data_IF_565274231181
#
_entry.id   IF_565274231181
#
_cell.length_a   1.000
_cell.length_b   1.000
_cell.length_c   1.000
_cell.angle_alpha   90.00
_cell.angle_beta   90.00
_cell.angle_gamma   90.00
#
_symmetry.space_group_name_H-M   'P 1'
#
loop_
_entity.id
_entity.type
_entity.pdbx_description
1 polymer ?
#
# COMPACT_ATOMS: atom_id res chain seq x y z
N UNK A 1 -25.17 -13.11 -6.18
CA UNK A 1 -25.60 -10.87 -6.27
C UNK A 1 -24.62 -10.37 -5.60
N UNK A 2 -23.72 -9.40 -6.43
CA UNK A 2 -22.12 -8.88 -5.54
C UNK A 2 -22.85 -7.80 -4.56
N UNK A 3 -23.07 -7.91 -3.18
CA UNK A 3 -23.58 -7.10 -2.32
C UNK A 3 -22.47 -6.06 -1.43
N UNK A 4 -22.45 -5.22 -1.52
CA UNK A 4 -21.97 -3.80 -1.08
C UNK A 4 -22.95 -3.98 0.35
N UNK A 5 -21.94 -4.07 1.53
CA UNK A 5 -22.19 -3.75 2.84
C UNK A 5 -22.44 -2.80 3.33
N UNK A 6 -23.10 -2.19 4.13
CA UNK A 6 -23.02 -0.95 4.56
C UNK A 6 -22.12 -1.30 5.98
N UNK A 7 -20.96 -0.31 6.36
CA UNK A 7 -20.51 -1.16 7.44
C UNK A 7 -20.00 1.05 8.33
N UNK A 8 -20.07 0.89 9.70
CA UNK A 8 -18.75 1.83 10.16
C UNK A 8 -17.57 1.06 10.56
N UNK A 9 -16.78 2.37 9.91
CA UNK A 9 -15.36 2.38 10.50
C UNK A 9 -15.01 2.38 11.82
N UNK A 10 -14.31 1.60 12.49
CA UNK A 10 -13.96 1.76 14.22
C UNK A 10 -13.30 2.45 14.55
N UNK A 11 -11.90 2.93 13.31
CA UNK A 11 -11.16 4.45 13.34
C UNK A 11 -12.02 6.02 13.14
N UNK A 12 -12.73 5.94 12.49
CA UNK A 12 -13.43 7.36 11.93
C UNK A 12 -15.29 7.60 12.02
N UNK A 13 -15.49 6.35 12.81
CA UNK A 13 -17.01 5.98 12.76
C UNK A 13 -17.99 6.59 11.79
N UNK A 14 -16.94 6.81 10.62
CA UNK A 14 -17.69 7.35 9.00
C UNK A 14 -18.77 5.66 8.24
N UNK A 15 -19.72 5.83 8.19
CA UNK A 15 -19.99 4.77 7.06
C UNK A 15 -19.53 4.63 5.82
N UNK A 16 -19.50 3.51 5.80
CA UNK A 16 -18.71 3.15 4.54
C UNK A 16 -19.56 1.48 3.66
N UNK A 17 -19.43 1.75 2.05
CA UNK A 17 -19.33 -0.19 1.30
C UNK A 17 -18.33 -0.34 1.17
N UNK A 18 -18.51 -1.92 1.71
CA UNK A 18 -17.55 -3.13 1.93
C UNK A 18 -18.58 -3.84 1.14
N UNK A 19 -17.72 -4.50 -0.27
CA UNK A 19 -17.75 -5.40 -0.64
C UNK A 19 -17.80 -5.28 -2.22
N UNK A 20 -18.06 -6.66 -3.05
CA UNK A 20 -17.75 -6.53 -4.41
C UNK A 20 -18.68 -5.83 -5.11
N UNK A 21 -18.64 -4.60 -5.78
CA UNK A 21 -19.91 -4.07 -6.33
C UNK A 21 -20.19 -4.73 -7.81
N UNK A 22 -19.10 -5.28 -8.85
CA UNK A 22 -19.46 -6.05 -10.41
C UNK A 22 -18.26 -7.21 -10.43
N UNK A 23 -18.33 -7.72 -11.30
CA UNK A 23 -17.48 -8.38 -11.59
C UNK A 23 -16.40 -8.23 -12.52
N UNK A 24 -16.60 -6.61 -12.96
CA UNK A 24 -15.89 -5.79 -13.80
C UNK A 24 -15.05 -4.72 -12.83
N UNK A 25 -15.37 -4.42 -11.56
CA UNK A 25 -15.07 -3.53 -11.14
C UNK A 25 -13.97 -4.20 -9.40
N UNK A 26 -12.60 -4.32 -9.68
CA UNK A 26 -11.78 -4.51 -8.45
C UNK A 26 -12.22 -3.53 -7.13
N UNK A 27 -12.67 -4.30 -6.06
CA UNK A 27 -12.77 -3.79 -4.85
C UNK A 27 -11.62 -2.86 -4.45
N UNK A 28 -11.69 -2.08 -4.31
CA UNK A 28 -11.07 -0.49 -3.61
C UNK A 28 -9.24 -1.38 -2.44
N UNK A 29 -9.95 -2.43 -2.06
CA UNK A 29 -9.04 -2.74 -0.71
C UNK A 29 -8.10 -3.45 -1.77
N UNK A 30 -8.12 -4.14 -2.99
CA UNK A 30 -6.92 -4.79 -3.66
C UNK A 30 -6.18 -4.01 -4.27
N UNK A 31 -6.35 -2.68 -4.33
CA UNK A 31 -5.30 -1.50 -4.66
C UNK A 31 -4.29 -1.04 -3.79
N UNK A 32 -4.75 -1.66 -2.23
CA UNK A 32 -3.76 -1.65 -1.31
C UNK A 32 -2.24 -2.83 -0.96
N UNK A 33 -1.28 -2.74 -1.18
CA UNK A 33 -0.52 -3.66 -0.96
C UNK A 33 -0.81 -4.35 0.42
N UNK A 34 -0.50 -5.71 -0.24
CA UNK A 34 -1.19 -7.08 0.72
C UNK A 34 -0.03 -7.23 2.02
N UNK A 35 0.17 -5.68 2.85
CA UNK A 35 1.32 -5.73 4.12
C UNK A 35 0.98 -6.16 5.24
N UNK A 36 -0.53 -6.30 5.34
CA UNK A 36 -0.97 -6.73 6.97
C UNK A 36 -1.04 -8.69 6.88
N UNK A 37 -0.78 -8.82 8.32
CA UNK A 37 -1.11 -9.93 8.40
C UNK A 37 -2.32 -9.95 8.67
N UNK A 38 -3.42 -10.90 8.89
CA UNK A 38 -4.56 -11.27 8.77
C UNK A 38 -5.05 -11.17 10.43
N UNK A 39 -4.21 -11.29 11.16
CA UNK A 39 -4.34 -11.68 12.65
C UNK A 39 -4.45 -9.82 13.27
N UNK A 40 -3.86 -9.10 12.77
CA UNK A 40 -4.13 -7.41 12.84
C UNK A 40 -4.83 -6.83 12.77
N UNK A 41 -6.10 -7.16 12.23
CA UNK A 41 -7.32 -6.47 11.59
C UNK A 41 -8.20 -7.29 11.62
N UNK A 42 -8.66 -6.85 13.66
CA UNK A 42 -10.10 -7.47 13.61
C UNK A 42 -11.00 -6.65 13.54
N UNK A 43 -10.83 -5.54 13.03
CA UNK A 43 -11.69 -4.43 12.63
C UNK A 43 -12.29 -3.71 11.31
N UNK A 44 -13.21 -3.27 11.14
CA UNK A 44 -13.92 -2.97 10.08
C UNK A 44 -13.25 -1.18 9.81
N UNK A 45 -12.27 -1.07 8.42
CA UNK A 45 -11.93 0.16 8.37
C UNK A 45 -12.16 0.56 6.66
N UNK A 46 -12.40 2.20 6.86
CA UNK A 46 -13.13 2.50 5.56
C UNK A 46 -11.77 2.84 4.58
N UNK A 47 -11.97 2.98 3.19
CA UNK A 47 -10.64 3.31 2.24
C UNK A 47 -9.92 4.14 2.80
N UNK A 48 -10.53 5.39 3.08
CA UNK A 48 -9.22 6.50 3.95
C UNK A 48 -8.57 5.87 4.78
N UNK A 49 -8.83 5.28 6.36
CA UNK A 49 -8.48 4.65 7.56
C UNK A 49 -7.48 3.38 6.88
N UNK A 50 -8.51 2.78 5.95
CA UNK A 50 -7.00 1.56 5.75
C UNK A 50 -6.27 1.99 5.27
N UNK A 51 -6.08 2.73 4.12
CA UNK A 51 -5.32 3.15 3.19
C UNK A 51 -4.08 4.15 4.43
N UNK A 52 -4.56 4.49 5.12
CA UNK A 52 -4.00 5.11 6.53
C UNK A 52 -2.88 4.00 7.18
N UNK A 53 -3.46 3.32 7.43
CA UNK A 53 -2.88 2.18 8.49
C UNK A 53 -1.51 1.12 7.54
N UNK A 54 -2.12 0.97 6.38
CA UNK A 54 -1.20 0.58 5.07
C UNK A 54 0.20 1.56 5.24
N UNK A 55 -0.39 2.71 5.18
CA UNK A 55 1.16 3.93 5.11
C UNK A 55 2.05 3.58 6.27
N UNK A 56 1.22 3.99 7.17
CA UNK A 56 1.86 3.11 8.36
C UNK A 56 2.44 2.21 8.39
N UNK A 57 2.22 0.86 8.34
CA UNK A 57 2.53 -0.48 8.75
C UNK A 57 3.73 -0.55 7.28
N UNK A 58 4.05 0.13 6.05
CA UNK A 58 5.11 0.48 5.02
C UNK A 58 5.72 1.30 5.60
N UNK A 59 6.00 2.51 6.26
CA UNK A 59 6.93 3.29 7.18
C UNK A 59 7.91 2.41 7.90
N UNK A 60 6.70 1.81 8.30
CA UNK A 60 7.09 1.23 10.06
C UNK A 60 8.35 -0.23 9.08
N UNK A 61 7.68 -1.15 8.28
CA UNK A 61 8.88 -1.54 7.50
C UNK A 61 10.06 -1.36 6.75
N UNK A 62 9.78 0.10 6.14
CA UNK A 62 10.52 0.96 5.28
C UNK A 62 11.71 1.27 6.16
N UNK A 63 11.59 1.20 7.74
CA UNK A 63 12.59 1.89 8.60
C UNK A 63 13.10 0.98 9.30
N UNK A 64 12.87 -0.31 9.13
CA UNK A 64 13.67 -1.63 9.48
C UNK A 64 15.12 -1.35 7.84
N UNK A 65 14.59 -1.07 6.98
CA UNK A 65 15.78 -1.83 5.74
C UNK A 65 16.85 -0.75 5.18
N UNK A 66 17.86 -1.50 5.48
CA UNK A 66 19.34 -0.43 5.52
C UNK A 66 19.65 -1.44 4.28
N UNK A 67 21.03 -0.86 4.09
CA UNK A 67 21.84 -1.14 2.48
C UNK A 67 22.15 -2.99 2.70
N UNK A 68 22.15 -3.68 3.27
CA UNK A 68 22.39 -4.93 3.69
C UNK A 68 21.42 -5.86 3.10
N UNK A 69 20.06 -5.53 3.95
CA UNK A 69 18.60 -6.37 3.80
C UNK A 69 18.05 -5.73 2.86
N UNK A 70 18.43 -4.40 1.98
CA UNK A 70 17.68 -4.49 0.69
C UNK A 70 17.29 -5.32 -0.34
N UNK A 71 18.21 -6.11 -0.57
CA UNK A 71 18.31 -7.33 -1.53
C UNK A 71 17.35 -8.34 -0.70
N UNK A 72 17.29 -8.15 0.06
CA UNK A 72 16.26 -9.60 1.22
C UNK A 72 15.40 -8.95 1.09
N UNK A 73 14.70 -8.10 0.81
CA UNK A 73 13.29 -7.20 1.19
C UNK A 73 12.01 -8.28 0.83
N UNK A 74 11.32 -8.58 1.40
CA UNK A 74 10.03 -9.30 1.27
C UNK A 74 9.27 -8.63 0.13
N UNK A 75 9.21 -7.16 0.11
CA UNK A 75 8.32 -6.19 -0.54
C UNK A 75 8.40 -6.36 -1.87
N UNK A 76 9.33 -6.78 -2.68
CA UNK A 76 9.95 -7.73 -4.19
C UNK A 76 8.64 -8.75 -3.71
N UNK A 77 8.84 -9.22 -3.05
CA UNK A 77 7.66 -11.05 -3.16
C UNK A 77 6.23 -10.84 -2.98
N UNK A 78 5.93 -9.36 -2.82
CA UNK A 78 4.54 -9.13 -2.80
C UNK A 78 3.58 -8.76 -4.26
N UNK A 79 2.64 -9.22 -4.78
CA UNK A 79 1.60 -9.46 -5.67
C UNK A 79 1.93 -8.03 -6.42
N UNK A 80 2.22 -7.80 -7.65
CA UNK A 80 2.56 -6.58 -8.65
C UNK A 80 1.77 -5.97 -9.00
N UNK A 81 1.43 -4.90 -8.19
CA UNK A 81 -0.29 -3.85 -8.76
C UNK A 81 0.15 -3.13 -9.86
N UNK A 82 -0.96 -3.35 -10.72
CA UNK A 82 -0.51 -2.46 -11.94
C UNK A 82 -0.69 -1.31 -11.66
N UNK A 83 -1.67 -0.50 -10.95
CA UNK A 83 -1.53 0.60 -10.57
C UNK A 83 -0.72 1.54 -9.38
N UNK A 84 -0.58 2.29 -9.77
CA UNK A 84 0.60 3.11 -8.35
C UNK A 84 -0.19 3.80 -7.46
N UNK A 85 -0.04 3.89 -6.41
CA UNK A 85 -1.09 4.20 -5.49
C UNK A 85 -0.32 5.73 -4.76
N UNK A 86 -0.98 7.13 -5.45
CA UNK A 86 -0.34 8.08 -4.33
C UNK A 86 0.11 7.88 -2.98
N UNK A 87 0.93 8.61 -2.22
CA UNK A 87 1.04 8.18 -0.91
C UNK A 87 1.72 7.19 -0.55
N UNK A 88 2.07 5.85 -1.40
CA UNK A 88 2.33 4.72 -1.27
C UNK A 88 3.69 4.35 -2.01
N UNK A 89 3.34 5.07 -3.19
CA UNK A 89 4.63 4.78 -4.46
C UNK A 89 5.04 5.28 -4.70
N UNK A 90 4.53 6.81 -5.40
CA UNK A 90 4.83 8.01 -5.29
C UNK A 90 4.27 9.20 -4.21
N UNK A 91 5.16 10.22 -4.26
CA UNK A 91 3.81 11.46 -4.42
C UNK A 91 4.53 12.89 -4.96
N UNK A 92 3.47 13.10 -5.69
CA UNK A 92 3.62 14.55 -6.29
C UNK A 92 4.68 15.47 -5.37
N UNK A 93 5.57 16.50 -6.61
CA UNK A 93 6.51 17.50 -5.72
C UNK A 93 6.75 18.32 -7.41
N UNK A 94 6.52 19.61 -6.98
CA UNK A 94 5.99 20.38 -8.19
C UNK A 94 5.83 19.58 -10.03
N UNK A 95 4.73 19.54 -9.23
CA UNK A 95 4.15 18.78 -10.77
C UNK A 95 5.05 17.17 -11.27
N UNK A 96 6.30 17.10 -10.69
CA UNK A 96 7.36 16.17 -10.88
C UNK A 96 6.73 14.63 -10.02
N UNK A 97 6.84 13.19 -10.97
CA UNK A 97 6.70 12.23 -9.90
C UNK A 97 7.79 11.84 -8.75
N UNK A 98 7.35 11.70 -7.90
CA UNK A 98 8.80 11.40 -6.58
C UNK A 98 8.33 9.85 -6.07
N UNK A 99 9.02 8.60 -6.50
CA UNK A 99 9.23 7.28 -6.09
C UNK A 99 9.32 7.08 -4.52
N UNK A 100 8.47 6.69 -3.82
CA UNK A 100 8.97 6.31 -2.84
C UNK A 100 9.94 5.30 -2.63
N UNK A 101 10.62 5.29 -1.24
CA UNK A 101 11.65 3.86 -1.19
C UNK A 101 10.82 2.60 -0.68
N UNK A 102 9.83 2.72 -0.78
CA UNK A 102 8.78 1.28 -0.96
C UNK A 102 8.63 1.08 -2.23
N UNK A 103 8.33 2.13 -2.95
CA UNK A 103 8.07 1.07 -4.61
C UNK A 103 9.43 1.01 -4.99
N UNK A 104 10.78 1.28 -4.69
CA UNK A 104 12.53 0.68 -5.29
C UNK A 104 12.07 -0.35 -4.62
N UNK A 105 11.41 -0.82 -2.96
CA UNK A 105 11.50 -2.71 -2.47
C UNK A 105 11.05 -3.17 -3.18
N UNK A 106 9.54 -2.85 -3.84
CA UNK A 106 8.71 -4.10 -4.89
C UNK A 106 9.14 -4.20 -5.73
N UNK A 107 10.64 -2.95 -6.26
CA UNK A 107 10.88 -3.24 -8.13
C UNK A 107 12.08 -4.18 -7.33
N UNK A 108 12.29 -4.91 -6.30
CA UNK A 108 13.61 -5.64 -5.89
C UNK A 108 15.38 -5.78 -6.37
N UNK A 109 15.49 -4.11 -7.24
CA UNK A 109 16.58 -4.08 -7.39
C UNK A 109 17.10 -2.51 -7.61
N UNK A 110 18.52 -2.74 -7.38
CA UNK A 110 18.84 -1.28 -8.05
C UNK A 110 18.90 -0.58 -9.32
N UNK A 111 18.45 0.10 -9.82
CA UNK A 111 18.96 0.87 -11.51
C UNK A 111 19.79 1.92 -11.64
N UNK A 112 20.71 2.36 -10.45
CA UNK A 112 22.10 2.83 -10.99
C UNK A 112 21.85 4.35 -11.34
N UNK A 113 20.38 4.98 -11.12
CA UNK A 113 20.45 6.32 -11.41
C UNK A 113 20.00 7.66 -10.49
N UNK A 114 21.04 7.12 -9.39
CA UNK A 114 20.98 7.92 -8.00
C UNK A 114 19.87 8.85 -7.79
N UNK A 115 18.62 7.75 -7.32
CA UNK A 115 17.12 7.70 -7.22
C UNK A 115 17.38 7.98 -5.43
N UNK A 116 16.28 9.42 -5.71
CA UNK A 116 16.14 10.44 -4.24
C UNK A 116 15.68 9.37 -2.77
N UNK A 117 15.37 8.23 -3.30
CA UNK A 117 14.54 7.52 -2.72
C UNK A 117 14.93 6.02 -2.36
N UNK A 118 16.35 5.83 -3.09
CA UNK A 118 16.84 4.39 -3.16
C UNK A 118 17.51 3.64 -2.07
N UNK A 119 16.72 2.48 -1.95
CA UNK A 119 16.72 1.42 -0.70
C UNK A 119 17.95 0.67 -0.83
N UNK A 120 18.66 0.63 -1.73
CA UNK A 120 20.11 -0.03 -2.21
C UNK A 120 21.09 0.53 -2.52
#
# INVERSE_FOLDING_TARGET
MNTVREKICSVCQIPFGCGNPSTEISCWCNELPPIFSLDQIADCLCPVCLKQATIKKIDEYVATITPENSLTNKAKDLPKTTHLVENIDYYLENGNYVFTKWFHLKRGSCCANGCRHCPY
#
